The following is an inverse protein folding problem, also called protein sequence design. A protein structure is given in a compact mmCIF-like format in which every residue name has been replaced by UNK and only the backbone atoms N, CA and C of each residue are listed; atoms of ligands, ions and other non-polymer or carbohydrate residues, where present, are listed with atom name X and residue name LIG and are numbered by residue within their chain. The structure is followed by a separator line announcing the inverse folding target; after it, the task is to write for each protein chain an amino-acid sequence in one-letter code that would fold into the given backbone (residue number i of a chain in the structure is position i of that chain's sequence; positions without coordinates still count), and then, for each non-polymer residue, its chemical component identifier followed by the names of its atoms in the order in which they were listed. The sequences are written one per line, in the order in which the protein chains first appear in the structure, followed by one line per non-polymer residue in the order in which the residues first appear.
data_IF_126509668739
#
_entry.id   IF_126509668739
#
_cell.length_a   1.000
_cell.length_b   1.000
_cell.length_c   1.000
_cell.angle_alpha   90.00
_cell.angle_beta   90.00
_cell.angle_gamma   90.00
#
_symmetry.space_group_name_H-M   'P 1'
#
loop_
_entity.id
_entity.type
_entity.pdbx_description
1 polymer ?
#
# COMPACT_ATOMS: atom_id res chain seq x y z
N UNK A 1 5.50 20.97 -15.83
CA UNK A 1 3.99 20.14 -15.40
C UNK A 1 4.23 19.65 -14.21
N UNK A 2 2.90 19.36 -13.65
CA UNK A 2 2.59 18.94 -12.37
C UNK A 2 2.83 17.73 -12.00
N UNK A 3 4.02 16.88 -10.86
CA UNK A 3 3.73 15.46 -11.03
C UNK A 3 2.38 14.90 -10.11
N UNK A 4 1.56 13.98 -10.36
CA UNK A 4 0.94 13.62 -9.68
C UNK A 4 1.52 12.08 -8.88
N UNK A 5 0.30 11.58 -8.11
CA UNK A 5 0.70 10.19 -7.34
C UNK A 5 0.89 9.44 -8.39
N UNK A 6 -0.17 9.45 -9.55
CA UNK A 6 -0.20 8.26 -11.03
C UNK A 6 1.19 8.29 -11.27
N UNK A 7 2.34 9.36 -11.47
CA UNK A 7 3.07 9.48 -11.81
C UNK A 7 4.33 8.88 -11.58
N UNK A 8 3.94 8.34 -10.00
CA UNK A 8 5.01 7.66 -8.98
C UNK A 8 4.92 6.69 -8.61
N UNK A 9 3.59 6.11 -8.62
CA UNK A 9 2.95 4.43 -7.99
C UNK A 9 3.55 3.41 -8.28
N UNK A 10 3.37 2.56 -8.05
CA UNK A 10 3.36 0.84 -8.57
C UNK A 10 2.06 1.03 -8.95
N UNK A 11 1.95 0.36 -10.66
CA UNK A 11 1.14 0.22 -11.30
C UNK A 11 0.84 -1.22 -10.73
N UNK A 12 1.98 -2.41 -10.47
CA UNK A 12 1.38 -3.45 -10.29
C UNK A 12 0.27 -3.66 -8.79
N UNK A 13 -0.87 -3.98 -9.12
CA UNK A 13 -1.88 -4.18 -8.32
C UNK A 13 -2.24 -5.72 -8.03
N UNK A 14 -2.07 -6.38 -7.21
CA UNK A 14 -2.10 -7.41 -6.71
C UNK A 14 -2.93 -7.61 -5.45
N UNK A 15 -3.44 -8.59 -5.62
CA UNK A 15 -4.87 -9.12 -4.64
C UNK A 15 -4.67 -10.47 -4.29
N UNK A 16 -5.13 -10.49 -3.02
CA UNK A 16 -5.70 -11.55 -2.95
C UNK A 16 -7.45 -11.77 -1.67
N UNK A 17 -7.58 -12.78 -1.61
CA UNK A 17 -8.99 -12.95 -0.92
C UNK A 17 -9.02 -13.01 0.52
N UNK A 18 -10.08 -12.04 0.99
CA UNK A 18 -10.39 -12.45 2.37
C UNK A 18 -9.97 -13.45 3.42
N UNK A 19 -10.31 -14.88 2.93
CA UNK A 19 -11.05 -16.26 3.33
C UNK A 19 -9.49 -16.91 3.02
N UNK A 20 -8.50 -16.55 2.20
CA UNK A 20 -7.24 -17.16 1.88
C UNK A 20 -6.37 -17.11 2.53
N UNK A 21 -5.57 -18.15 2.94
CA UNK A 21 -4.69 -18.41 4.32
C UNK A 21 -3.20 -17.56 4.45
N UNK A 22 -3.11 -17.10 5.50
CA UNK A 22 -1.72 -16.37 5.51
C UNK A 22 -0.77 -17.52 5.00
N UNK A 23 -0.55 -18.71 4.76
CA UNK A 23 0.32 -19.32 3.57
C UNK A 23 0.19 -18.83 2.27
N UNK A 24 -1.35 -19.38 1.89
CA UNK A 24 -1.31 -18.71 0.42
C UNK A 24 -1.13 -16.91 0.53
N UNK A 25 -0.88 -16.61 1.01
CA UNK A 25 -0.81 -15.24 1.35
C UNK A 25 0.79 -14.74 0.99
N UNK A 26 1.65 -15.54 1.65
CA UNK A 26 2.79 -15.62 1.79
C UNK A 26 3.50 -16.29 0.19
N UNK A 27 3.13 -17.23 -0.13
CA UNK A 27 2.80 -18.04 -1.29
C UNK A 27 3.08 -17.22 -2.64
N UNK A 28 1.72 -16.25 -2.66
CA UNK A 28 1.04 -15.20 -3.74
C UNK A 28 2.34 -14.10 -3.58
N UNK A 29 2.77 -13.78 -2.38
CA UNK A 29 3.69 -12.66 -2.21
C UNK A 29 5.08 -13.20 -3.12
N UNK A 30 5.86 -13.89 -2.57
CA UNK A 30 7.10 -14.92 -3.18
C UNK A 30 6.69 -14.94 -4.84
N UNK A 31 5.43 -15.59 -5.29
CA UNK A 31 5.55 -15.79 -6.90
C UNK A 31 5.34 -14.36 -7.31
N UNK A 32 4.75 -13.48 -6.93
CA UNK A 32 4.35 -12.14 -7.87
C UNK A 32 5.44 -11.15 -7.33
N UNK A 33 6.88 -11.65 -6.35
CA UNK A 33 7.63 -10.93 -5.84
C UNK A 33 7.32 -9.08 -5.32
N UNK A 34 6.59 -9.33 -4.24
CA UNK A 34 5.56 -8.02 -3.80
C UNK A 34 5.65 -8.04 -2.17
N UNK A 35 6.21 -7.32 -1.55
CA UNK A 35 5.85 -7.30 -0.13
C UNK A 35 4.43 -7.16 0.27
N UNK A 36 3.41 -7.08 -0.28
CA UNK A 36 1.97 -6.15 -0.14
C UNK A 36 0.89 -6.70 -0.87
N UNK A 37 -0.44 -7.67 -0.70
CA UNK A 37 -1.16 -7.51 -1.07
C UNK A 37 -2.99 -6.49 -0.99
N UNK A 38 -3.67 -6.61 -1.41
CA UNK A 38 -4.59 -5.79 -1.55
C UNK A 38 -5.65 -6.70 -0.98
N UNK A 39 -6.60 -6.79 -0.14
CA UNK A 39 -7.77 -7.91 0.07
C UNK A 39 -8.61 -7.49 -0.40
N UNK A 40 -9.35 -8.61 -1.18
CA UNK A 40 -10.55 -8.47 -1.37
C UNK A 40 -11.65 -9.40 -0.96
N UNK A 41 -12.88 -8.74 -1.24
CA UNK A 41 -14.02 -9.87 -0.58
C UNK A 41 -14.42 -10.73 -2.00
N UNK A 42 -15.36 -11.28 -2.27
CA UNK A 42 -15.87 -12.26 -3.12
C UNK A 42 -16.30 -11.58 -4.70
N UNK A 43 -16.55 -10.33 -4.52
CA UNK A 43 -16.97 -9.01 -5.44
C UNK A 43 -15.96 -8.11 -5.72
N UNK A 44 -14.73 -8.76 -5.32
CA UNK A 44 -13.31 -7.55 -5.45
C UNK A 44 -13.51 -6.59 -5.15
N UNK A 45 -14.32 -6.22 -4.06
CA UNK A 45 -14.24 -4.65 -3.49
C UNK A 45 -13.04 -5.01 -2.64
N UNK A 46 -11.89 -4.05 -2.44
CA UNK A 46 -10.89 -4.09 -1.65
C UNK A 46 -11.42 -3.74 -0.15
N UNK A 47 -11.07 -4.74 0.84
CA UNK A 47 -11.07 -4.72 2.17
C UNK A 47 -10.32 -4.02 2.72
N UNK A 48 -8.88 -4.31 2.73
CA UNK A 48 -7.89 -4.39 3.72
C UNK A 48 -6.45 -3.94 3.04
N UNK A 49 -4.85 -4.71 3.60
CA UNK A 49 -4.03 -4.57 3.25
C UNK A 49 -3.37 -5.86 3.94
N UNK A 50 -2.78 -6.65 3.29
CA UNK A 50 -1.46 -7.57 4.17
C UNK A 50 -0.15 -7.30 3.42
N UNK A 51 0.22 -7.49 4.54
CA UNK A 51 2.26 -6.94 4.07
C UNK A 51 2.70 -8.34 4.87
N UNK A 52 4.09 -7.89 4.36
CA UNK A 52 5.11 -9.06 5.02
C UNK A 52 5.29 -8.77 6.55
N UNK A 53 5.34 -7.30 7.00
CA UNK A 53 5.04 -7.51 8.43
C UNK A 53 4.49 -8.05 9.18
N UNK A 54 2.81 -7.96 8.62
CA UNK A 54 2.36 -8.62 9.17
C UNK A 54 1.77 -9.96 9.47
N UNK A 55 2.69 -10.80 8.47
CA UNK A 55 2.72 -12.32 8.74
C UNK A 55 4.13 -12.47 9.59
N UNK A 56 5.25 -11.85 9.59
CA UNK A 56 5.99 -11.71 10.52
C UNK A 56 5.31 -11.56 12.60
N UNK A 57 4.40 -10.13 12.08
CA UNK A 57 4.39 -10.35 13.39
C UNK A 57 3.31 -10.49 14.13
N UNK A 58 2.25 -11.13 13.21
CA UNK A 58 0.64 -11.43 13.36
C UNK A 58 0.61 -12.72 13.65
N UNK A 59 1.27 -13.53 12.84
CA UNK A 59 1.31 -14.98 12.16
C UNK A 59 2.66 -15.76 13.05
N UNK A 60 3.90 -15.36 12.44
CA UNK A 60 5.11 -15.86 12.88
C UNK A 60 5.49 -15.70 14.75
N UNK A 61 5.39 -14.57 15.01
CA UNK A 61 5.19 -14.30 16.19
C UNK A 61 4.75 -14.76 17.29
N UNK A 62 3.68 -15.00 16.65
CA UNK A 62 2.22 -15.41 18.29
C UNK A 62 2.95 -16.98 17.89
N UNK A 63 2.98 -17.85 16.61
CA UNK A 63 3.15 -19.10 16.42
C UNK A 63 1.68 -19.52 16.37
N UNK A 64 1.38 -18.87 15.20
CA UNK A 64 -0.38 -19.31 14.75
C UNK A 64 0.17 -20.15 13.37
N UNK A 65 -0.29 -21.09 12.70
CA UNK A 65 -0.04 -22.00 12.20
C UNK A 65 -0.81 -21.17 11.08
N UNK A 66 0.40 -20.70 9.68
CA UNK A 66 -0.02 -20.21 8.47
C UNK A 66 -1.25 -20.23 7.88
N UNK A 67 -1.17 -21.60 7.90
CA UNK A 67 -2.90 -22.59 6.83
C UNK A 67 -3.85 -22.37 7.98
N UNK A 68 -3.85 -22.06 9.00
CA UNK A 68 -5.28 -21.74 9.92
C UNK A 68 -5.31 -20.22 10.37
N UNK A 69 -4.94 -19.68 9.45
CA UNK A 69 -4.90 -18.47 9.67
C UNK A 69 -5.42 -17.49 8.74
N UNK A 70 -6.32 -16.68 8.29
CA UNK A 70 -7.04 -15.98 7.04
C UNK A 70 -6.49 -14.66 7.34
N UNK A 71 -6.51 -13.87 5.78
CA UNK A 71 -6.25 -12.85 5.63
C UNK A 71 -7.02 -11.62 6.48
N UNK A 72 -8.63 -12.24 6.29
CA UNK A 72 -9.70 -11.73 7.22
C UNK A 72 -8.83 -11.11 8.66
N UNK A 73 -7.98 -12.05 9.80
CA UNK A 73 -7.85 -12.13 10.89
C UNK A 73 -6.51 -10.71 10.71
N UNK A 74 -5.68 -11.14 10.02
CA UNK A 74 -4.15 -10.29 9.76
C UNK A 74 -4.01 -9.39 9.37
N UNK A 75 -4.80 -8.69 8.22
CA UNK A 75 -4.83 -7.52 7.37
C UNK A 75 -5.45 -6.28 8.17
N UNK A 76 -4.45 -5.27 7.69
CA UNK A 76 -5.05 -3.76 8.50
C UNK A 76 -6.30 -3.19 7.57
N UNK A 77 -7.51 -3.08 8.41
CA UNK A 77 -8.54 -2.28 7.60
C UNK A 77 -8.96 -1.38 8.14
N UNK A 78 -9.90 -0.18 7.66
CA UNK A 78 -9.90 -0.28 6.28
C UNK A 78 -8.46 -0.13 5.61
N UNK A 79 -8.49 -0.50 4.23
CA UNK A 79 -7.40 0.40 3.38
C UNK A 79 -7.39 1.57 3.24
N UNK A 80 -6.85 2.48 3.38
CA UNK A 80 -6.55 4.16 2.91
C UNK A 80 -6.28 4.52 1.68
N UNK A 81 -7.15 5.22 1.22
CA UNK A 81 -7.53 5.18 -0.29
C UNK A 81 -6.86 7.18 -0.68
N UNK A 82 -6.51 6.86 -1.93
CA UNK A 82 -5.97 8.64 -2.03
C UNK A 82 -6.23 8.72 -3.99
N UNK A 83 -6.92 9.52 -4.18
CA UNK A 83 -6.58 10.02 -5.72
C UNK A 83 -5.80 9.86 -6.47
N UNK A 84 -5.35 9.24 -7.66
CA UNK A 84 -4.25 9.50 -8.74
C UNK A 84 -3.91 10.68 -9.17
N UNK A 85 -4.53 11.76 -9.22
CA UNK A 85 -4.57 13.28 -9.14
C UNK A 85 -4.22 13.95 -8.19
N UNK A 86 -3.86 13.15 -6.78
CA UNK A 86 -2.93 14.17 -6.20
C UNK A 86 -1.90 14.16 -6.11
N UNK A 87 -0.87 15.36 -5.10
CA UNK A 87 0.43 15.45 -5.55
C UNK A 87 0.84 14.36 -4.29
N UNK A 88 2.39 14.52 -4.79
CA UNK A 88 3.05 13.53 -3.79
C UNK A 88 3.19 13.73 -2.24
N UNK A 89 3.03 14.81 -2.00
CA UNK A 89 2.96 15.98 -0.79
C UNK A 89 1.89 15.50 0.06
N UNK A 90 0.86 15.20 -0.52
CA UNK A 90 -0.36 15.16 -0.21
C UNK A 90 -0.10 13.33 0.03
N UNK A 91 0.18 12.46 -0.12
CA UNK A 91 0.40 10.95 0.10
C UNK A 91 1.18 10.92 1.14
N UNK A 92 2.59 11.86 1.17
CA UNK A 92 3.27 11.64 2.32
C UNK A 92 2.64 11.74 3.54
N UNK A 93 1.92 13.19 3.78
CA UNK A 93 0.93 13.60 4.42
C UNK A 93 0.10 12.91 5.29
N UNK A 94 -0.66 12.14 4.17
CA UNK A 94 -1.46 11.20 4.38
C UNK A 94 -0.71 9.87 5.27
N UNK A 95 0.24 9.50 4.73
CA UNK A 95 1.04 8.53 5.55
C UNK A 95 1.53 8.67 6.74
N UNK A 96 1.86 10.01 7.09
CA UNK A 96 2.22 10.48 8.42
C UNK A 96 0.91 10.52 9.31
N UNK A 97 -0.24 10.97 9.03
CA UNK A 97 -1.17 11.23 9.56
C UNK A 97 -2.11 10.26 10.04
N UNK A 98 -1.76 9.52 8.88
CA UNK A 98 -2.72 7.81 9.12
C UNK A 98 -1.51 6.91 9.92
N UNK A 99 -0.17 6.84 10.15
CA UNK A 99 0.58 6.26 10.20
C UNK A 99 0.70 4.77 9.19
N UNK A 100 0.83 5.25 8.07
CA UNK A 100 0.40 4.37 7.20
C UNK A 100 1.87 4.00 6.36
N UNK A 101 2.61 3.10 5.50
CA UNK A 101 3.16 2.89 4.19
C UNK A 101 2.84 2.48 3.55
N UNK A 102 1.47 2.50 2.81
CA UNK A 102 0.96 2.32 1.61
C UNK A 102 -0.90 2.86 1.55
N UNK A 103 -0.84 3.43 0.22
CA UNK A 103 -2.06 3.73 0.07
C UNK A 103 -2.49 3.25 -1.45
N UNK A 104 -3.75 2.97 -1.44
CA UNK A 104 -4.28 2.54 -2.24
C UNK A 104 -4.39 3.56 -3.25
N UNK A 105 -4.12 3.49 -4.60
CA UNK A 105 -4.37 4.71 -5.62
C UNK A 105 -5.99 4.49 -6.15
N UNK A 106 -6.80 5.43 -6.42
CA UNK A 106 -7.72 5.24 -7.34
C UNK A 106 -8.11 5.85 -8.07
N UNK A 107 -8.77 5.78 -8.95
CA UNK A 107 -9.04 6.76 -10.33
C UNK A 107 -10.94 7.42 -9.68
N UNK A 108 -10.67 8.79 -9.51
CA UNK A 108 -12.01 9.01 -9.65
C UNK A 108 -13.02 9.20 -10.73
N UNK A 109 -12.63 9.44 -11.57
CA UNK A 109 -13.09 9.68 -12.90
C UNK A 109 -14.11 8.22 -12.98
N UNK A 110 -13.61 7.21 -12.76
CA UNK A 110 -13.72 5.38 -12.87
C UNK A 110 -14.43 4.91 -11.77
N UNK A 111 -15.17 5.60 -11.12
CA UNK A 111 -15.78 5.04 -9.50
C UNK A 111 -15.16 4.54 -8.56
N UNK A 112 -14.14 5.29 -8.31
CA UNK A 112 -12.50 5.03 -7.32
C UNK A 112 -12.19 3.77 -7.70
N UNK A 113 -12.37 3.18 -9.08
CA UNK A 113 -11.29 2.14 -8.79
C UNK A 113 -9.87 1.44 -8.90
N UNK A 114 -9.40 0.62 -8.11
CA UNK A 114 -8.29 0.71 -7.54
C UNK A 114 -7.06 0.69 -9.14
N UNK A 115 -6.17 1.78 -9.18
CA UNK A 115 -5.24 1.59 -9.94
C UNK A 115 -3.80 1.35 -9.78
N UNK A 116 -3.39 1.12 -8.44
CA UNK A 116 -2.10 1.33 -7.83
C UNK A 116 -1.59 1.35 -6.24
N UNK A 117 -0.51 1.40 -6.41
CA UNK A 117 -0.46 1.40 -4.86
C UNK A 117 0.79 2.51 -4.51
N UNK A 118 0.91 3.14 -3.89
CA UNK A 118 2.24 4.25 -3.47
C UNK A 118 2.52 3.63 -1.80
N UNK A 119 3.76 3.89 -1.80
CA UNK A 119 4.40 3.73 -0.79
C UNK A 119 5.69 4.72 -0.59
N UNK A 120 6.29 4.65 0.55
CA UNK A 120 7.28 5.74 0.55
C UNK A 120 8.38 5.75 -0.47
N UNK A 121 8.73 4.34 -0.62
CA UNK A 121 9.89 4.00 -1.86
C UNK A 121 9.36 5.11 -3.09
N UNK A 122 8.40 5.02 -3.44
CA UNK A 122 8.25 5.87 -4.73
C UNK A 122 8.25 7.05 -4.94
N UNK A 123 8.73 7.79 -3.56
CA UNK A 123 9.05 9.34 -3.45
C UNK A 123 10.77 9.52 -4.04
N UNK A 124 11.34 8.12 -3.87
CA UNK A 124 12.50 8.26 -4.52
C UNK A 124 12.56 8.74 -6.20
N UNK A 125 11.88 8.03 -6.47
CA UNK A 125 11.44 8.50 -8.18
C UNK A 125 11.11 10.09 -8.74
N UNK A 126 10.61 10.89 -7.33
CA UNK A 126 9.68 12.12 -7.18
C UNK A 126 11.32 13.07 -6.91
N UNK A 127 12.25 11.92 -6.37
CA UNK A 127 12.99 13.45 -5.99
C UNK A 127 14.27 13.83 -7.37
N UNK A 128 13.57 13.12 -8.37
CA UNK A 128 14.25 13.17 -9.68
C UNK A 128 13.56 14.74 -9.98
N UNK A 129 12.72 15.13 -9.66
CA UNK A 129 12.01 16.35 -10.08
C UNK A 129 12.07 17.24 -9.09
N UNK A 130 12.60 18.26 -9.04
CA UNK A 130 13.23 18.59 -8.13
C UNK A 130 12.39 20.22 -8.24
N UNK A 131 11.22 20.14 -7.16
CA UNK A 131 10.50 21.35 -7.55
C UNK A 131 10.15 21.50 -6.02
N UNK A 132 9.70 22.80 -5.71
CA UNK A 132 9.57 23.42 -4.68
C UNK A 132 9.69 23.18 -3.05
N UNK A 133 10.38 23.74 -2.49
CA UNK A 133 10.67 23.94 -1.01
C UNK A 133 9.93 23.38 -0.18
N UNK A 134 8.62 23.40 -0.02
CA UNK A 134 7.43 22.63 0.88
C UNK A 134 7.14 21.62 0.53
N UNK A 135 6.75 21.25 0.09
CA UNK A 135 7.14 19.47 -0.81
C UNK A 135 7.78 18.70 -0.72
N UNK A 136 8.84 19.22 -0.68
CA UNK A 136 10.70 18.18 -0.26
C UNK A 136 10.45 18.25 0.77
N UNK A 137 10.09 18.86 1.89
CA UNK A 137 10.28 18.71 3.41
C UNK A 137 9.45 17.48 3.88
N UNK A 138 8.11 17.33 3.42
CA UNK A 138 7.42 16.63 3.60
C UNK A 138 7.84 14.88 3.61
N UNK A 139 8.22 15.04 2.19
CA UNK A 139 8.97 14.06 1.27
C UNK A 139 10.11 13.45 2.40
N UNK A 140 11.06 14.69 2.55
CA UNK A 140 11.97 13.58 2.96
C UNK A 140 12.02 13.50 4.18
N UNK A 141 11.20 13.86 5.32
CA UNK A 141 10.00 13.33 6.61
C UNK A 141 9.89 11.72 6.27
N UNK A 142 9.39 11.64 4.93
CA UNK A 142 8.67 10.59 5.28
C UNK A 142 9.83 9.36 4.78
N UNK A 143 10.75 9.71 4.00
CA UNK A 143 12.13 8.74 3.68
C UNK A 143 12.73 8.85 4.85
N UNK A 144 12.61 9.57 5.82
CA UNK A 144 13.74 9.41 7.11
C UNK A 144 13.22 8.86 8.01
N UNK A 145 11.48 8.67 8.08
CA UNK A 145 10.73 7.83 8.86
C UNK A 145 10.72 6.40 8.28
N UNK A 146 10.67 6.06 7.26
CA UNK A 146 10.21 5.12 6.95
C UNK A 146 11.01 4.32 6.13
N UNK A 147 12.33 4.75 6.09
CA UNK A 147 13.67 3.95 4.89
C UNK A 147 14.35 4.15 5.80
#
# INVERSE_FOLDING_TARGET
MTVTVSDIMNKKLETIEETASAQQTAEKMKEKNTSSLVVVDVKGKPLGLVTERDLARKVCVNRVPPNEVTNEDIMSSPIITISSDSSPSVAADMMLQHNVRHLLVVDKSSMNRPIGIITPLDFTRYQEYPNTNHKKDTIEKILEYYI
#
